data_IF_198284242852
#
_entry.id   IF_198284242852
#
_cell.length_a   1.000
_cell.length_b   1.000
_cell.length_c   1.000
_cell.angle_alpha   90.00
_cell.angle_beta   90.00
_cell.angle_gamma   90.00
#
_symmetry.space_group_name_H-M   'P 1'
#
loop_
_entity.id
_entity.type
_entity.pdbx_description
1 polymer ?
#
# COMPACT_ATOMS: atom_id res chain seq x y z
N UNK A 1 -6.75 6.33 -12.30
CA UNK A 1 -4.90 6.94 -12.26
C UNK A 1 -4.40 7.95 -13.03
N UNK A 2 -4.88 9.44 -12.64
CA UNK A 2 -4.07 10.21 -13.29
C UNK A 2 -2.94 10.33 -13.02
N UNK A 3 -2.33 11.42 -13.79
CA UNK A 3 -1.01 11.57 -13.77
C UNK A 3 -0.37 12.03 -12.53
N UNK A 4 -0.99 12.85 -11.84
CA UNK A 4 -0.40 13.10 -10.52
C UNK A 4 -0.41 12.40 -9.59
N UNK A 5 -1.00 11.50 -9.09
CA UNK A 5 -1.18 10.09 -8.10
C UNK A 5 -0.27 9.25 -9.07
N UNK A 6 -0.22 9.49 -10.30
CA UNK A 6 1.28 8.19 -11.05
C UNK A 6 2.72 8.81 -10.31
N UNK A 7 2.79 10.00 -10.75
CA UNK A 7 4.15 10.31 -10.17
C UNK A 7 4.23 10.08 -8.35
N UNK A 8 3.15 10.29 -7.66
CA UNK A 8 2.98 10.30 -6.39
C UNK A 8 3.31 8.73 -5.88
N UNK A 9 2.86 7.84 -7.20
CA UNK A 9 2.85 6.38 -6.89
C UNK A 9 4.67 5.82 -7.40
N UNK A 10 4.96 6.63 -8.16
CA UNK A 10 6.70 6.16 -8.59
C UNK A 10 7.14 6.48 -7.64
N UNK A 11 7.50 7.57 -6.89
CA UNK A 11 8.02 8.09 -6.10
C UNK A 11 8.22 7.33 -4.75
N UNK A 12 7.02 6.84 -4.20
CA UNK A 12 6.50 5.42 -3.21
C UNK A 12 7.59 4.44 -3.41
N UNK A 13 7.38 3.77 -4.52
CA UNK A 13 7.56 2.30 -5.11
C UNK A 13 9.22 2.30 -5.29
N UNK A 14 9.86 4.04 -5.82
CA UNK A 14 11.32 3.73 -6.08
C UNK A 14 11.65 3.85 -4.60
N UNK A 15 11.04 4.45 -3.61
CA UNK A 15 11.62 4.69 -2.56
C UNK A 15 11.61 3.37 -1.48
N UNK A 16 10.97 2.16 -1.96
CA UNK A 16 10.16 0.83 -1.00
C UNK A 16 11.05 -0.20 -2.26
N UNK A 17 10.96 0.11 -3.57
CA UNK A 17 12.33 -0.47 -4.25
C UNK A 17 14.21 -0.73 -3.80
N UNK A 18 14.30 0.60 -3.07
CA UNK A 18 15.46 0.83 -2.34
C UNK A 18 15.39 0.26 -0.62
N UNK A 19 14.36 0.36 -0.51
CA UNK A 19 14.15 -0.56 1.01
C UNK A 19 14.57 -1.61 1.35
N UNK A 20 13.87 -2.28 -0.16
CA UNK A 20 13.81 -3.67 -0.25
C UNK A 20 15.05 -4.33 -0.23
N UNK A 21 15.85 -3.48 -1.34
CA UNK A 21 17.42 -3.81 -2.05
C UNK A 21 18.38 -3.79 -0.58
N UNK A 22 17.83 -3.00 0.39
CA UNK A 22 18.25 -3.04 1.79
C UNK A 22 17.94 -3.88 3.17
N UNK A 23 16.77 -4.73 2.49
CA UNK A 23 16.29 -5.63 3.58
C UNK A 23 15.52 -5.04 4.74
N UNK A 24 15.15 -4.13 4.02
CA UNK A 24 14.34 -3.58 5.24
C UNK A 24 12.80 -3.25 5.30
N UNK A 25 12.08 -3.59 4.00
CA UNK A 25 10.66 -4.04 3.95
C UNK A 25 9.80 -3.26 4.37
N UNK A 26 9.81 -1.62 4.94
CA UNK A 26 8.79 -1.20 5.82
C UNK A 26 7.25 -0.87 4.96
N UNK A 27 6.26 -1.02 5.51
CA UNK A 27 5.01 -0.20 4.86
C UNK A 27 5.27 1.52 4.77
N UNK A 28 4.95 2.12 3.56
CA UNK A 28 5.27 3.19 3.03
C UNK A 28 3.61 3.95 2.36
N UNK A 29 3.55 5.26 3.13
CA UNK A 29 2.42 5.78 2.46
C UNK A 29 2.56 7.55 2.17
N UNK A 30 2.37 7.81 1.05
CA UNK A 30 2.65 9.32 1.01
C UNK A 30 1.07 9.94 0.89
N UNK A 31 1.00 11.25 1.49
CA UNK A 31 -0.12 11.51 1.72
C UNK A 31 0.11 13.52 1.04
N UNK A 32 -0.61 14.07 0.08
CA UNK A 32 -0.32 14.94 -0.68
C UNK A 32 -2.14 15.75 -0.60
N UNK A 33 -1.68 16.94 0.02
CA UNK A 33 -2.44 18.20 0.53
C UNK A 33 -1.94 19.50 0.26
N UNK A 34 -2.06 20.12 1.38
CA UNK A 34 -1.48 21.40 1.57
C UNK A 34 0.10 21.37 1.35
N UNK A 35 0.93 20.08 1.86
CA UNK A 35 1.75 19.73 1.80
C UNK A 35 1.93 18.62 1.33
N UNK A 36 3.41 18.13 1.13
CA UNK A 36 3.37 16.14 0.74
C UNK A 36 4.27 15.53 2.26
N UNK A 37 3.74 14.41 2.79
CA UNK A 37 4.27 13.67 3.39
C UNK A 37 4.36 12.30 3.10
N UNK A 38 5.41 12.07 4.09
CA UNK A 38 5.64 10.54 3.74
C UNK A 38 6.11 10.09 5.13
N UNK A 39 5.13 8.59 5.04
CA UNK A 39 5.47 8.01 6.27
C UNK A 39 5.80 6.92 6.39
N UNK A 40 6.51 6.02 6.82
CA UNK A 40 6.57 4.46 7.02
C UNK A 40 6.77 3.97 8.13
N UNK A 41 6.26 2.12 8.23
CA UNK A 41 6.19 1.53 9.30
C UNK A 41 6.75 -0.01 9.54
N UNK A 42 7.41 0.33 10.19
CA UNK A 42 8.79 -1.67 9.73
C UNK A 42 7.80 -2.94 10.78
N UNK A 43 6.59 -2.65 11.10
CA UNK A 43 5.56 -3.05 12.08
C UNK A 43 4.62 -3.61 11.71
N UNK A 44 4.38 -2.82 10.69
CA UNK A 44 3.14 -3.13 9.84
C UNK A 44 2.15 -4.43 9.45
N UNK A 45 2.82 -5.11 9.25
CA UNK A 45 2.64 -7.07 8.51
C UNK A 45 2.84 -7.46 10.14
N UNK A 46 3.30 -7.29 11.51
CA UNK A 46 3.53 -7.94 12.46
C UNK A 46 1.80 -8.46 12.86
N UNK A 47 1.09 -7.62 13.06
CA UNK A 47 -0.44 -8.01 13.12
C UNK A 47 -1.59 -6.90 12.98
N UNK A 48 -2.51 -7.24 13.29
CA UNK A 48 -4.13 -6.21 12.40
C UNK A 48 -3.99 -5.09 13.49
N UNK A 49 -3.44 -5.13 14.17
CA UNK A 49 -3.51 -4.16 15.48
C UNK A 49 -2.41 -3.05 15.28
N UNK A 50 -1.13 -3.39 14.47
CA UNK A 50 -0.36 -2.67 14.56
C UNK A 50 -0.33 -1.74 12.65
N UNK A 51 -1.37 -2.71 11.95
CA UNK A 51 -1.37 -2.65 10.81
C UNK A 51 -2.49 -1.15 11.00
N UNK A 52 -3.98 -1.41 11.65
CA UNK A 52 -4.56 -0.34 11.77
C UNK A 52 -4.16 0.91 12.65
N UNK A 53 -3.40 0.93 13.67
CA UNK A 53 -2.60 1.90 14.39
C UNK A 53 -2.09 2.77 13.49
N UNK A 54 -0.86 2.59 12.32
CA UNK A 54 0.01 2.99 11.66
C UNK A 54 -1.28 3.74 10.24
N UNK A 55 -2.37 2.91 9.96
CA UNK A 55 -3.28 3.65 8.94
C UNK A 55 -4.15 4.51 9.93
N UNK A 56 -4.42 4.13 11.07
CA UNK A 56 -5.66 5.62 11.69
C UNK A 56 -4.20 6.68 12.27
N UNK A 57 -2.84 6.54 12.36
CA UNK A 57 -2.11 7.79 12.23
C UNK A 57 -1.76 8.82 10.89
N UNK A 58 -1.36 7.98 10.04
CA UNK A 58 -1.50 8.49 8.72
C UNK A 58 -3.26 8.98 8.28
N UNK A 59 -4.38 8.58 9.05
CA UNK A 59 -5.54 9.36 8.85
C UNK A 59 -5.64 10.68 9.20
N UNK A 60 -4.86 10.46 10.72
CA UNK A 60 -4.81 11.89 11.34
C UNK A 60 -3.95 12.90 10.93
N UNK A 61 -2.57 12.54 10.13
CA UNK A 61 -2.20 13.30 9.22
C UNK A 61 -2.38 13.63 8.11
N UNK A 62 -2.88 13.14 7.41
CA UNK A 62 -4.11 13.68 6.39
C UNK A 62 -5.12 13.94 6.42
N UNK A 63 -5.74 14.18 7.54
CA UNK A 63 -6.63 15.47 8.05
C UNK A 63 -6.25 16.63 8.51
N UNK A 64 -5.04 17.00 9.21
CA UNK A 64 -4.44 17.89 9.44
C UNK A 64 -3.30 18.51 8.19
N UNK A 65 -3.11 17.86 7.30
CA UNK A 65 -3.04 18.87 5.94
C UNK A 65 -3.66 18.67 4.80
N UNK A 66 -4.96 18.70 5.48
CA UNK A 66 -6.21 18.66 4.07
C UNK A 66 -5.77 17.96 2.79
N UNK A 67 -5.57 16.15 2.72
CA UNK A 67 -4.98 15.64 2.43
C UNK A 67 -6.14 15.23 1.11
N UNK A 68 -5.62 15.52 -0.41
CA UNK A 68 -6.50 15.29 -1.42
C UNK A 68 -6.65 14.04 -2.24
N UNK A 69 -4.77 13.61 -1.76
CA UNK A 69 -4.61 12.19 -2.33
C UNK A 69 -3.63 11.39 -1.84
N UNK A 70 -3.84 9.97 -1.91
CA UNK A 70 -2.49 9.24 -1.11
C UNK A 70 -1.94 8.18 -1.65
N UNK A 71 -1.01 7.92 -1.37
CA UNK A 71 -0.61 6.57 -2.41
C UNK A 71 0.17 5.85 -0.94
N UNK A 72 -0.41 4.45 -0.51
CA UNK A 72 -0.57 3.65 0.01
C UNK A 72 0.62 2.06 -0.01
N UNK A 73 1.75 1.52 -0.03
CA UNK A 73 2.57 0.61 -0.59
C UNK A 73 3.16 -0.20 0.28
N UNK A 74 3.10 -1.33 0.47
CA UNK A 74 3.71 -2.25 1.01
C UNK A 74 3.99 -3.30 0.65
N UNK A 75 5.65 -3.77 0.93
CA UNK A 75 6.58 -4.99 0.00
C UNK A 75 5.85 -6.41 1.14
N UNK A 76 5.56 -7.49 -0.01
CA UNK A 76 4.88 -8.33 0.90
C UNK A 76 4.90 -9.81 0.00
N UNK A 77 4.58 -10.84 0.10
CA UNK A 77 4.71 -11.98 -0.60
C UNK A 77 3.45 -12.25 -1.06
N UNK A 78 2.72 -12.54 -1.72
CA UNK A 78 1.78 -12.74 -2.05
C UNK A 78 1.36 -14.32 -2.51
N UNK A 79 0.14 -14.91 -2.07
CA UNK A 79 0.21 -16.44 -3.04
C UNK A 79 -1.50 -16.59 -3.78
N UNK A 80 -1.30 -16.35 -4.72
CA UNK A 80 -1.91 -16.56 -5.92
C UNK A 80 -2.40 -17.76 -6.02
N UNK A 81 -3.97 -18.20 -5.40
CA UNK A 81 -5.10 -18.97 -5.29
C UNK A 81 -6.37 -18.61 -6.42
N UNK A 82 -6.91 -19.46 -7.10
CA UNK A 82 -7.92 -19.52 -7.45
C UNK A 82 -9.10 -18.02 -7.42
N UNK A 83 -9.47 -18.08 -6.26
CA UNK A 83 -10.03 -17.24 -5.83
C UNK A 83 -9.74 -16.12 -4.98
N UNK A 84 -8.72 -16.14 -4.23
CA UNK A 84 -8.01 -15.57 -2.83
C UNK A 84 -6.64 -15.31 -3.06
N UNK A 85 -6.13 -14.21 -2.67
CA UNK A 85 -4.52 -13.66 -2.97
C UNK A 85 -4.53 -13.97 -1.37
N UNK A 86 -3.43 -14.49 -0.83
CA UNK A 86 -2.97 -14.69 0.68
C UNK A 86 -1.69 -13.89 0.54
N UNK A 87 -1.48 -12.57 1.59
CA UNK A 87 -0.29 -11.75 1.88
C UNK A 87 0.38 -12.21 3.34
N UNK A 88 1.23 -12.26 3.16
CA UNK A 88 2.58 -12.42 4.16
C UNK A 88 3.81 -11.26 4.30
N UNK A 89 4.33 -11.16 5.43
CA UNK A 89 5.27 -10.09 5.77
C UNK A 89 6.75 -11.13 4.76
N UNK A 90 7.25 -10.20 4.10
CA UNK A 90 8.61 -10.59 3.52
C UNK A 90 9.07 -10.66 4.55
N UNK A 91 10.15 -12.20 4.63
CA UNK A 91 10.35 -13.07 5.59
C UNK A 91 12.06 -13.27 4.82
N UNK A 92 12.91 -13.57 5.45
CA UNK A 92 14.38 -14.57 5.54
C UNK A 92 14.12 -15.88 4.86
N UNK A 93 12.68 -16.85 4.46
CA UNK A 93 12.34 -17.71 4.53
C UNK A 93 12.55 -18.20 2.87
N UNK A 94 12.48 -19.33 2.68
CA UNK A 94 12.27 -19.61 1.27
C UNK A 94 10.56 -19.19 0.91
N UNK A 95 10.57 -18.90 -0.79
CA UNK A 95 9.11 -18.52 -1.35
C UNK A 95 8.62 -20.22 -1.91
N UNK A 96 7.49 -20.53 -1.26
CA UNK A 96 6.79 -21.88 -1.65
C UNK A 96 5.92 -21.25 -3.00
N UNK A 97 6.22 -22.29 -3.40
CA UNK A 97 5.50 -23.23 -4.82
C UNK A 97 4.33 -21.94 -4.53
N UNK A 98 4.33 -20.93 -5.70
CA UNK A 98 3.02 -20.50 -6.59
C UNK A 98 3.30 -18.86 -5.30
N UNK A 99 4.44 -18.57 -4.47
CA UNK A 99 4.73 -17.33 -3.87
C UNK A 99 5.25 -16.49 -4.95
N UNK A 100 4.68 -14.95 -4.73
CA UNK A 100 5.45 -14.26 -4.97
C UNK A 100 5.79 -12.68 -4.37
N UNK A 101 6.82 -12.32 -4.49
CA UNK A 101 7.61 -11.28 -4.00
C UNK A 101 6.99 -10.09 -4.24
N UNK A 102 6.33 -9.16 -3.74
CA UNK A 102 5.75 -7.52 -4.56
C UNK A 102 5.43 -6.65 -3.51
N UNK A 103 5.21 -5.49 -4.41
CA UNK A 103 5.19 -4.50 -3.30
C UNK A 103 3.51 -3.90 -3.88
N UNK A 104 2.81 -4.37 -2.93
CA UNK A 104 0.88 -4.24 -2.81
C UNK A 104 0.99 -2.50 -2.49
N UNK A 105 0.35 -2.31 -3.74
CA UNK A 105 -0.15 -0.71 -3.36
C UNK A 105 -1.79 -0.66 -3.47
N UNK A 106 -2.23 0.64 -3.35
CA UNK A 106 -3.55 1.14 -3.28
C UNK A 106 -3.18 2.94 -3.56
N UNK A 107 -3.63 3.76 -4.31
CA UNK A 107 -4.39 5.02 -4.14
C UNK A 107 -5.51 5.58 -4.34
N UNK A 108 -4.90 6.72 -3.72
CA UNK A 108 -6.35 7.77 -3.91
C UNK A 108 -6.56 8.79 -3.99
N UNK A 109 -7.45 9.29 -4.69
CA UNK A 109 -7.77 10.65 -5.31
C UNK A 109 -9.16 10.63 -5.30
N UNK A 110 -9.23 12.33 -4.48
CA UNK A 110 -10.64 12.36 -4.21
C UNK A 110 -11.52 13.14 -5.69
N UNK A 111 -11.09 13.55 -6.47
CA UNK A 111 -11.52 13.58 -8.05
C UNK A 111 -11.46 12.20 -9.32
N UNK A 112 -10.12 11.31 -8.54
CA UNK A 112 -10.04 10.49 -9.69
C UNK A 112 -10.61 8.87 -9.47
N UNK A 113 -10.50 8.64 -7.92
CA UNK A 113 -11.08 7.57 -7.37
C UNK A 113 -10.05 6.88 -6.50
N UNK A 114 -10.12 5.38 -6.78
CA UNK A 114 -9.07 4.83 -5.56
C UNK A 114 -8.84 3.60 -6.84
N UNK A 115 -7.48 3.43 -6.97
CA UNK A 115 -6.97 2.30 -7.94
C UNK A 115 -6.13 1.26 -6.68
N UNK A 116 -5.93 0.20 -7.35
CA UNK A 116 -4.83 -0.53 -6.44
C UNK A 116 -3.98 -1.73 -7.51
N UNK A 117 -3.29 -1.78 -6.73
CA UNK A 117 -2.60 -2.93 -7.55
C UNK A 117 -0.77 -3.68 -7.11
N UNK A 118 -0.22 -3.88 -8.00
CA UNK A 118 1.20 -4.89 -7.21
C UNK A 118 2.13 -3.90 -8.24
N UNK A 119 3.89 -4.42 -7.59
CA UNK A 119 5.06 -4.23 -8.50
C UNK A 119 5.64 -5.60 -8.10
N UNK A 120 5.57 -6.98 -9.18
CA UNK A 120 6.25 -7.93 -8.79
C UNK A 120 8.15 -7.78 -8.83
N UNK A 121 8.70 -8.60 -7.67
CA UNK A 121 9.84 -8.72 -7.75
C UNK A 121 10.13 -10.03 -7.77
N UNK A 122 11.23 -10.11 -8.62
CA UNK A 122 12.62 -11.40 -7.79
C UNK A 122 13.83 -11.16 -7.58
N UNK A 123 14.25 -12.32 -6.53
CA UNK A 123 15.71 -12.05 -6.14
C UNK A 123 16.60 -12.65 -6.51
N UNK A 124 17.87 -12.31 -7.54
CA UNK A 124 18.66 -12.48 -8.07
C UNK A 124 19.38 -14.07 -7.06
N UNK A 125 19.99 -14.91 -7.67
CA UNK A 125 21.35 -15.57 -6.95
C UNK A 125 22.51 -15.15 -5.61
N UNK A 126 22.29 -13.84 -5.53
CA UNK A 126 23.14 -13.04 -4.35
C UNK A 126 21.83 -12.30 -3.86
N UNK A 127 20.50 -12.23 -3.92
CA UNK A 127 19.09 -11.48 -2.86
C UNK A 127 19.29 -10.53 -3.15
N UNK A 128 19.79 -9.66 -4.50
CA UNK A 128 19.44 -8.81 -4.80
C UNK A 128 17.75 -9.01 -5.76
N UNK A 129 16.98 -8.09 -5.56
CA UNK A 129 15.63 -8.07 -5.93
C UNK A 129 16.22 -7.05 -7.70
N UNK A 130 15.44 -7.49 -8.42
CA UNK A 130 14.91 -7.28 -9.64
C UNK A 130 13.52 -6.86 -10.08
N UNK A 131 13.02 -5.52 -10.19
CA UNK A 131 11.32 -5.16 -10.49
C UNK A 131 11.48 -5.46 -11.90
N UNK A 132 9.79 -5.95 -11.78
CA UNK A 132 9.01 -5.56 -13.54
C UNK A 132 8.32 -4.37 -13.21
N UNK A 133 7.17 -3.98 -14.00
CA UNK A 133 6.60 -3.51 -14.48
C UNK A 133 5.48 -3.43 -13.01
N UNK A 134 4.51 -2.21 -13.05
CA UNK A 134 3.41 -1.99 -12.17
C UNK A 134 2.42 -2.46 -12.56
N UNK A 135 1.36 -3.21 -12.39
CA UNK A 135 0.32 -4.11 -12.79
C UNK A 135 -0.64 -3.58 -11.95
N UNK A 136 -2.04 -2.96 -12.58
CA UNK A 136 -3.05 -1.95 -11.93
C UNK A 136 -4.09 -3.25 -12.07
N UNK A 137 -4.76 -3.74 -11.01
CA UNK A 137 -5.59 -4.29 -11.01
C UNK A 137 -6.90 -3.84 -11.40
N UNK A 138 -8.15 -4.21 -12.32
CA UNK A 138 -8.88 -3.79 -12.84
C UNK A 138 -10.14 -5.00 -13.32
N UNK A 139 -9.66 -5.97 -12.00
CA UNK A 139 -11.08 -7.15 -11.99
C UNK A 139 -11.18 -6.76 -10.58
N UNK A 140 -12.75 -6.55 -10.33
CA UNK A 140 -13.27 -6.45 -8.85
C UNK A 140 -12.99 -7.94 -8.03
N UNK A 141 -11.94 -7.69 -7.95
CA UNK A 141 -11.20 -8.14 -7.20
C UNK A 141 -11.09 -7.25 -6.07
N UNK A 142 -12.50 -6.93 -5.10
CA UNK A 142 -12.85 -5.93 -4.00
C UNK A 142 -11.28 -6.59 -2.75
N UNK A 143 -10.55 -5.18 -2.60
CA UNK A 143 -9.76 -5.30 -1.86
C UNK A 143 -10.28 -6.17 -1.03
N UNK A 144 -9.83 -7.03 -0.74
CA UNK A 144 -10.15 -8.26 0.80
C UNK A 144 -10.04 -7.49 1.47
N UNK A 145 -10.88 -7.47 2.82
CA UNK A 145 -10.87 -6.85 4.14
C UNK A 145 -10.11 -6.27 5.22
N UNK A 146 -8.94 -6.82 4.14
CA UNK A 146 -7.22 -7.01 4.78
C UNK A 146 -6.53 -5.77 4.10
N UNK A 147 -6.67 -5.67 2.57
CA UNK A 147 -5.70 -4.97 1.64
C UNK A 147 -5.23 -3.24 2.24
N UNK A 148 -3.93 -3.39 2.28
CA UNK A 148 -3.20 -2.33 2.75
C UNK A 148 -3.58 -1.18 2.59
N UNK A 149 -3.77 0.08 3.43
CA UNK A 149 -4.56 1.26 2.88
C UNK A 149 -5.60 0.99 3.32
N UNK A 150 -7.04 0.21 3.69
CA UNK A 150 -8.23 0.34 3.77
C UNK A 150 -8.40 1.23 4.59
N UNK A 151 -8.08 1.15 5.81
CA UNK A 151 -8.89 1.69 7.29
C UNK A 151 -8.52 3.36 6.86
N UNK A 152 -6.85 3.37 6.12
CA UNK A 152 -7.00 4.81 5.98
C UNK A 152 -8.09 5.45 4.56
N UNK A 153 -8.07 4.75 4.01
CA UNK A 153 -9.18 4.92 2.80
C UNK A 153 -10.73 5.05 3.50
N UNK A 154 -11.17 4.22 4.15
CA UNK A 154 -12.67 4.56 4.95
C UNK A 154 -11.99 5.90 6.16
N UNK A 155 -11.16 5.89 6.52
CA UNK A 155 -11.09 7.34 7.63
C UNK A 155 -10.95 8.39 6.66
N UNK A 156 -10.96 8.49 5.58
CA UNK A 156 -10.84 10.06 4.31
C UNK A 156 -11.95 10.13 3.77
N UNK A 157 -12.76 9.01 3.77
CA UNK A 157 -14.10 8.98 2.71
C UNK A 157 -15.25 8.65 3.47
N UNK A 158 -15.65 8.01 5.02
CA UNK A 158 -16.56 8.33 5.59
C UNK A 158 -15.98 9.64 6.78
N UNK A 159 -16.78 10.51 6.22
CA UNK A 159 -16.98 11.83 6.83
C UNK A 159 -17.99 11.84 7.94
N UNK A 160 -16.76 12.27 9.05
CA UNK A 160 -17.35 12.17 11.04
C UNK A 160 -18.90 12.74 10.70
N UNK A 161 -18.96 13.92 9.84
CA UNK A 161 -20.28 14.84 9.55
C UNK A 161 -21.69 14.54 9.15
N UNK A 162 -21.85 13.20 8.68
CA UNK A 162 -22.92 13.20 8.26
C UNK A 162 -24.76 12.80 8.91
N UNK A 163 -25.36 13.68 8.59
CA UNK A 163 -26.36 14.50 9.88
C UNK A 163 -27.02 13.04 10.25
N UNK A 164 -27.25 12.86 11.55
CA UNK A 164 -28.36 11.79 12.25
C UNK A 164 -29.49 12.50 11.82
N UNK A 165 -29.97 12.09 10.98
CA UNK A 165 -31.85 11.62 10.75
C UNK A 165 -32.50 11.29 12.09
N UNK A 166 -32.62 11.91 13.05
CA UNK A 166 -33.56 11.60 14.10
C UNK A 166 -34.77 11.74 12.99
#
# INVERSE_FOLDING_TARGET
>A
MNHDTEILLRNVAGRLERAVTERDCPAMVALQGDRTLVLSDYDYLRDDSTAAAFEHRAAEKARQIHAVRFVFAVPQVWLFEQDFVYGRAVANLPLREGEQELIAWMSFDAGDGVDYGYLPYARRPGGEPVFDDHTVITVPVQPYDEFPGRHLLRALTQDPGGPTST
#
